data_IF_549514257441
#
_entry.id   IF_549514257441
#
_cell.length_a   1.000
_cell.length_b   1.000
_cell.length_c   1.000
_cell.angle_alpha   90.00
_cell.angle_beta   90.00
_cell.angle_gamma   90.00
#
_symmetry.space_group_name_H-M   'P 1'
#
loop_
_entity.id
_entity.type
_entity.pdbx_description
1 polymer ?
#
# COMPACT_ATOMS: atom_id res chain seq x y z
N UNK A 1 2.42 -8.15 -16.55
CA UNK A 1 2.65 -8.98 -14.90
C UNK A 1 2.16 -7.33 -13.97
N UNK A 2 1.47 -7.48 -13.12
CA UNK A 2 1.35 -6.58 -12.00
C UNK A 2 2.60 -5.57 -11.66
N UNK A 3 1.98 -4.61 -11.58
CA UNK A 3 3.41 -3.69 -10.81
C UNK A 3 2.44 -3.27 -9.49
N UNK A 4 3.53 -3.61 -8.65
CA UNK A 4 2.81 -3.25 -7.08
C UNK A 4 3.45 -2.04 -6.70
N UNK A 5 2.98 -0.84 -5.96
CA UNK A 5 3.53 0.51 -5.67
C UNK A 5 3.42 -0.39 -4.18
N UNK A 6 5.01 -0.21 -3.49
CA UNK A 6 5.01 -0.21 -2.09
C UNK A 6 5.31 1.09 -1.14
N UNK A 7 4.27 1.33 -0.14
CA UNK A 7 4.84 2.79 0.38
C UNK A 7 4.84 2.27 1.57
N UNK A 8 6.23 2.89 2.37
CA UNK A 8 6.69 2.75 3.60
C UNK A 8 7.84 3.60 3.60
N UNK A 9 8.07 4.21 5.12
CA UNK A 9 9.47 5.29 5.20
C UNK A 9 10.35 4.20 5.64
N UNK A 10 9.87 3.37 6.06
CA UNK A 10 11.35 2.38 6.60
C UNK A 10 12.03 1.29 5.58
N UNK A 11 13.38 1.85 4.83
CA UNK A 11 13.67 1.12 3.74
C UNK A 11 13.48 -0.50 3.77
N UNK A 12 14.24 -0.72 5.01
CA UNK A 12 14.13 -2.32 5.28
C UNK A 12 12.82 -2.88 5.11
N UNK A 13 11.96 -2.11 5.33
CA UNK A 13 10.23 -2.80 4.84
C UNK A 13 10.35 -3.13 3.97
N UNK A 14 10.41 -1.68 2.65
CA UNK A 14 10.16 -2.28 1.58
C UNK A 14 11.25 -3.06 0.57
N UNK A 15 12.51 -2.95 1.28
CA UNK A 15 13.25 -3.85 0.66
C UNK A 15 12.91 -5.02 0.86
N UNK A 16 12.34 -5.45 2.14
CA UNK A 16 11.63 -7.33 2.31
C UNK A 16 10.75 -7.34 1.80
N UNK A 17 9.55 -6.54 2.08
CA UNK A 17 8.78 -6.55 0.79
C UNK A 17 8.74 -6.78 -0.71
N UNK A 18 9.45 -6.11 -1.04
CA UNK A 18 9.89 -5.55 -2.60
C UNK A 18 10.77 -7.38 -3.60
N UNK A 19 11.54 -8.01 -2.31
CA UNK A 19 11.59 -9.13 -2.22
C UNK A 19 11.06 -10.35 -1.90
N UNK A 20 9.65 -10.31 -1.71
CA UNK A 20 8.51 -11.23 -1.58
C UNK A 20 7.49 -10.94 -3.03
N UNK A 21 7.54 -9.73 -3.13
CA UNK A 21 6.73 -9.66 -4.79
C UNK A 21 7.74 -9.87 -6.10
N UNK A 22 9.02 -9.48 -5.72
CA UNK A 22 9.39 -9.74 -7.18
C UNK A 22 9.46 -11.46 -7.29
N UNK A 23 10.21 -12.04 -6.05
CA UNK A 23 9.96 -13.55 -6.16
C UNK A 23 8.65 -13.88 -6.68
N UNK A 24 7.54 -13.66 -6.81
CA UNK A 24 6.42 -13.78 -6.82
C UNK A 24 6.15 -13.55 -8.79
N UNK A 25 6.64 -13.09 -9.41
CA UNK A 25 6.72 -12.54 -10.62
C UNK A 25 6.38 -11.09 -10.82
N UNK A 26 6.01 -10.37 -9.89
CA UNK A 26 5.19 -8.77 -9.83
C UNK A 26 6.33 -8.06 -9.95
N UNK A 27 6.38 -6.69 -10.50
CA UNK A 27 6.64 -5.86 -10.50
C UNK A 27 6.88 -4.52 -9.66
N UNK A 28 7.84 -3.80 -9.05
CA UNK A 28 7.25 -3.39 -7.65
C UNK A 28 8.09 -1.25 -7.96
N UNK A 29 7.56 -1.13 -7.57
CA UNK A 29 8.05 0.41 -7.56
C UNK A 29 7.74 0.96 -5.62
N UNK A 30 8.59 1.69 -5.39
CA UNK A 30 8.64 2.00 -4.28
C UNK A 30 8.60 3.71 -4.10
N UNK A 31 7.63 3.88 -2.71
CA UNK A 31 7.33 5.40 -2.45
C UNK A 31 8.19 5.65 -0.91
N UNK A 32 8.63 6.53 -0.33
CA UNK A 32 8.94 6.37 1.04
C UNK A 32 8.30 7.35 1.72
N UNK A 33 6.71 8.23 1.18
CA UNK A 33 6.02 8.40 1.98
C UNK A 33 5.07 8.73 0.94
N UNK A 34 3.42 9.62 1.92
CA UNK A 34 2.18 9.82 1.08
C UNK A 34 2.46 10.90 0.19
N UNK A 35 3.52 11.18 0.05
CA UNK A 35 3.57 12.24 -1.29
C UNK A 35 3.87 12.10 -2.20
N UNK A 36 5.24 11.33 -2.49
CA UNK A 36 5.31 10.40 -3.42
C UNK A 36 4.67 9.30 -3.72
N UNK A 37 3.80 8.61 -2.94
CA UNK A 37 2.95 7.84 -3.33
C UNK A 37 1.77 8.26 -3.93
N UNK A 38 0.97 9.18 -3.75
CA UNK A 38 0.46 10.16 -4.60
C UNK A 38 1.20 10.45 -6.40
N UNK A 39 2.02 10.48 -6.33
CA UNK A 39 2.61 10.97 -7.55
C UNK A 39 2.99 10.13 -7.96
N UNK A 40 3.23 9.02 -7.83
CA UNK A 40 3.83 7.61 -8.63
C UNK A 40 2.71 6.77 -9.10
N UNK A 41 1.96 7.05 -8.19
CA UNK A 41 0.76 6.53 -8.59
C UNK A 41 -0.18 7.11 -9.81
N UNK A 42 -0.21 8.57 -9.72
CA UNK A 42 -0.30 9.38 -10.89
C UNK A 42 0.65 8.88 -12.40
N UNK A 43 1.63 8.74 -12.14
CA UNK A 43 2.52 8.81 -12.99
C UNK A 43 2.84 7.41 -14.03
N UNK A 44 2.85 6.23 -12.98
CA UNK A 44 2.86 4.96 -13.18
C UNK A 44 2.38 4.25 -13.31
N UNK A 45 1.04 4.67 -12.89
CA UNK A 45 -0.33 3.88 -12.48
C UNK A 45 -0.17 2.19 -12.23
N UNK A 46 0.09 2.11 -10.84
CA UNK A 46 0.28 1.17 -10.78
C UNK A 46 -0.77 0.00 -11.06
N UNK A 47 -0.85 -1.04 -10.65
CA UNK A 47 -2.26 -2.07 -10.82
C UNK A 47 -2.40 -2.03 -9.22
N UNK A 48 -1.32 -2.42 -8.05
CA UNK A 48 -2.39 -2.51 -7.09
C UNK A 48 -0.71 -1.33 -5.76
N UNK A 49 -1.57 -1.27 -4.45
CA UNK A 49 -0.43 -0.06 -3.62
C UNK A 49 -0.74 -1.02 -2.32
N UNK A 50 0.26 -1.07 -1.43
CA UNK A 50 0.72 -1.41 -0.73
C UNK A 50 0.93 -0.19 0.33
N UNK A 51 -0.20 0.00 1.43
CA UNK A 51 0.70 1.84 1.87
C UNK A 51 0.46 1.78 3.69
N UNK A 52 1.38 2.49 4.14
CA UNK A 52 1.89 2.69 5.78
C UNK A 52 0.83 3.64 6.11
N UNK A 53 0.31 3.59 6.74
CA UNK A 53 -0.27 4.15 7.44
C UNK A 53 0.06 5.92 7.86
N UNK A 54 1.39 4.96 8.60
CA UNK A 54 1.98 6.64 10.21
C UNK A 54 3.62 6.84 8.83
N UNK A 55 3.69 7.95 8.47
CA UNK A 55 4.48 7.87 7.39
C UNK A 55 4.77 10.19 7.49
N UNK A 56 6.39 10.33 7.43
CA UNK A 56 6.33 11.46 7.51
C UNK A 56 6.03 12.33 6.21
N UNK A 57 6.11 13.69 5.86
CA UNK A 57 5.44 14.23 4.97
C UNK A 57 3.78 14.12 4.53
N UNK A 58 3.25 13.28 3.68
CA UNK A 58 1.77 13.14 4.10
C UNK A 58 1.92 11.69 4.80
N UNK A 59 0.51 11.17 5.66
CA UNK A 59 0.34 10.07 6.07
C UNK A 59 -0.91 9.12 5.05
N UNK A 60 -0.44 7.42 5.30
CA UNK A 60 -0.81 6.80 4.66
C UNK A 60 -2.71 6.99 4.21
N UNK A 61 -3.35 7.88 5.12
CA UNK A 61 -4.69 7.93 5.08
C UNK A 61 -5.21 8.85 3.98
N UNK A 62 -4.43 10.23 4.49
CA UNK A 62 -4.43 11.22 3.39
C UNK A 62 -4.05 10.76 1.84
N UNK A 63 -2.96 9.97 1.30
CA UNK A 63 -2.42 9.01 0.26
C UNK A 63 -4.18 8.58 -0.24
N UNK A 64 -4.09 8.11 0.80
CA UNK A 64 -5.19 7.04 -0.04
C UNK A 64 -6.53 8.25 -0.22
N UNK A 65 -7.21 8.90 0.07
CA UNK A 65 -8.19 9.85 -0.41
C UNK A 65 -7.69 10.61 -1.08
N UNK A 66 -6.64 10.87 -1.36
CA UNK A 66 -6.03 11.82 -2.54
C UNK A 66 -5.47 10.71 -4.16
N UNK A 67 -5.29 9.67 -3.86
CA UNK A 67 -5.64 8.59 -4.77
C UNK A 67 -6.81 8.17 -5.62
N UNK A 68 -7.68 8.02 -4.48
CA UNK A 68 -8.85 7.94 -4.74
C UNK A 68 -9.85 8.72 -5.84
N UNK A 69 -9.44 10.06 -5.12
CA UNK A 69 -9.99 11.15 -5.63
C UNK A 69 -9.74 11.08 -6.86
N UNK A 70 -8.59 10.87 -7.47
CA UNK A 70 -7.85 10.75 -9.04
C UNK A 70 -7.96 9.52 -9.88
N UNK A 71 -8.19 8.53 -8.88
CA UNK A 71 -8.63 7.03 -9.53
C UNK A 71 -9.75 6.06 -8.70
N UNK A 72 -10.77 6.50 -8.83
CA UNK A 72 -11.77 5.98 -8.24
C UNK A 72 -11.83 4.01 -7.71
N UNK A 73 -11.08 3.37 -8.95
CA UNK A 73 -11.01 2.06 -8.76
C UNK A 73 -9.59 1.53 -8.21
N UNK A 74 -8.84 2.81 -7.64
CA UNK A 74 -7.33 2.62 -7.12
C UNK A 74 -7.46 1.17 -6.54
N UNK A 75 -6.69 0.26 -6.34
CA UNK A 75 -6.50 -0.93 -5.72
C UNK A 75 -5.88 -1.19 -4.58
N UNK A 76 -5.93 -0.49 -3.01
CA UNK A 76 -5.00 -0.33 -1.73
C UNK A 76 -5.35 -0.90 -0.93
N UNK A 77 -4.23 -1.79 -0.50
CA UNK A 77 -3.78 -2.43 0.74
C UNK A 77 -3.52 -1.42 2.01
N UNK A 78 -3.76 -0.86 3.17
CA UNK A 78 -3.42 -0.65 3.91
C UNK A 78 -2.20 -1.32 4.89
N UNK A 79 -1.28 -0.83 5.68
CA UNK A 79 -0.13 -1.77 6.48
C UNK A 79 -0.48 -0.97 7.27
N UNK A 80 -1.12 -1.75 8.59
CA UNK A 80 -1.01 -1.06 10.12
C UNK A 80 0.04 -1.57 11.19
N UNK A 81 0.06 -0.64 12.35
CA UNK A 81 0.52 -1.47 13.65
C UNK A 81 -0.69 -1.74 14.61
N UNK A 82 -0.60 -2.40 15.43
CA UNK A 82 -1.39 -2.58 16.97
C UNK A 82 -2.20 -0.90 17.14
N UNK A 83 -3.43 -0.74 17.50
CA UNK A 83 -3.51 0.14 17.96
C UNK A 83 -4.54 1.21 17.39
N UNK A 84 -4.45 0.58 15.92
CA UNK A 84 -4.53 2.12 14.58
C UNK A 84 -5.93 1.58 14.01
N UNK A 85 -6.78 0.89 15.12
CA UNK A 85 -8.24 0.74 14.55
C UNK A 85 -8.95 1.27 14.12
N UNK A 86 -9.01 2.61 14.79
CA UNK A 86 -9.67 3.83 14.07
C UNK A 86 -9.10 4.08 13.01
N UNK A 87 -8.19 4.30 12.66
CA UNK A 87 -7.68 5.11 11.09
C UNK A 87 -7.77 3.69 9.89
N UNK A 88 -7.58 2.47 10.54
CA UNK A 88 -8.20 1.71 9.77
C UNK A 88 -9.44 1.12 8.78
N UNK A 89 -10.62 2.20 9.94
CA UNK A 89 -11.69 1.74 9.72
C UNK A 89 -12.14 2.90 8.97
N UNK A 90 -11.53 4.48 9.42
CA UNK A 90 -11.30 5.42 8.44
C UNK A 90 -11.42 4.93 7.08
N UNK A 91 -9.87 4.24 6.78
CA UNK A 91 -9.05 4.27 5.21
C UNK A 91 -10.12 3.05 4.49
N UNK A 92 -11.02 2.12 5.06
CA UNK A 92 -11.68 1.18 4.93
C UNK A 92 -13.14 1.84 4.18
N UNK A 93 -13.70 2.77 4.73
CA UNK A 93 -14.87 3.60 4.41
C UNK A 93 -14.20 4.84 3.47
N UNK A 94 -13.01 5.18 3.25
CA UNK A 94 -12.09 5.53 2.26
C UNK A 94 -11.91 5.00 1.31
N UNK A 95 -12.33 3.67 0.97
CA UNK A 95 -12.28 2.80 -0.70
C UNK A 95 -10.75 1.83 -0.07
N UNK A 96 -9.99 1.25 0.90
CA UNK A 96 -9.30 0.81 0.99
C UNK A 96 -9.95 -0.65 0.74
N UNK A 97 -9.03 -1.53 0.29
CA UNK A 97 -9.92 -2.74 0.15
C UNK A 97 -9.82 -3.73 1.08
N UNK A 98 -8.41 -3.54 2.26
CA UNK A 98 -8.05 -4.72 3.19
C UNK A 98 -7.35 -3.65 3.88
N UNK A 99 -6.29 -4.87 4.94
CA UNK A 99 -5.36 -4.52 5.73
C UNK A 99 -5.02 -5.34 6.24
N UNK A 100 -3.45 -5.29 6.50
CA UNK A 100 -2.75 -6.09 6.78
C UNK A 100 -1.51 -5.61 8.36
N UNK A 101 -1.78 -6.15 9.46
CA UNK A 101 -1.57 -6.02 10.75
C UNK A 101 0.41 -6.16 10.70
N UNK A 102 1.07 -5.30 11.09
CA UNK A 102 2.81 -5.22 11.26
C UNK A 102 2.69 -6.22 12.70
N UNK A 103 3.65 -6.94 13.21
CA UNK A 103 4.12 -7.80 11.80
C UNK A 103 3.57 -8.71 11.09
N UNK A 104 3.94 -8.92 9.84
CA UNK A 104 3.03 -10.27 9.19
C UNK A 104 4.08 -11.31 8.52
N UNK A 105 3.45 -11.91 8.39
CA UNK A 105 3.91 -12.84 7.35
C UNK A 105 3.60 -12.91 6.56
N UNK A 106 4.74 -13.78 5.61
CA UNK A 106 4.80 -13.27 3.90
C UNK A 106 3.46 -14.02 3.70
N UNK A 107 2.55 -15.05 3.98
CA UNK A 107 1.75 -15.55 3.04
C UNK A 107 0.57 -14.90 3.43
N UNK A 108 0.40 -14.02 4.37
CA UNK A 108 -0.76 -12.78 4.44
C UNK A 108 -0.70 -11.68 3.62
N UNK A 109 0.34 -11.31 3.52
CA UNK A 109 0.58 -10.09 2.20
C UNK A 109 0.65 -10.49 0.86
N UNK A 110 1.07 -11.68 0.75
CA UNK A 110 0.70 -12.58 -0.57
C UNK A 110 -0.91 -12.74 -0.76
N UNK A 111 -1.45 -12.66 0.06
CA UNK A 111 -3.11 -13.30 0.07
C UNK A 111 -3.59 -12.01 -0.30
N UNK A 112 -3.42 -11.10 0.89
CA UNK A 112 -3.99 -9.50 0.03
C UNK A 112 -3.46 -9.12 -0.98
N UNK A 113 -2.81 -9.65 -1.49
CA UNK A 113 -2.43 -8.90 -3.07
C UNK A 113 -3.17 -9.66 -4.42
N UNK A 114 -2.93 -11.13 -4.01
CA UNK A 114 -3.75 -12.08 -4.79
C UNK A 114 -5.15 -11.38 -4.76
N UNK A 115 -5.84 -11.13 -4.11
CA UNK A 115 -7.34 -10.98 -3.96
C UNK A 115 -7.42 -9.63 -4.56
N UNK A 116 -6.40 -8.50 -4.03
CA UNK A 116 -6.62 -6.98 -4.55
C UNK A 116 -6.47 -7.40 -6.11
N UNK A 117 -6.34 -8.03 -6.71
CA UNK A 117 -6.00 -8.21 -8.23
C UNK A 117 -6.68 -9.11 -8.74
N UNK A 118 -7.54 -9.77 -7.92
CA UNK A 118 -8.40 -11.24 -8.70
C UNK A 118 -9.57 -10.57 -9.24
#
# INVERSE_FOLDING_TARGET
MARILIVDDAEFLRMRISKMLLAEGYEVIEAENGLQAVEKYKTEKPDAVLMDITMPEMDGLTALKEIKAFDAKAKIVMLTALGQESVVLEAIKSGARDFVVKPFERERVMSAITKLLA
#
